data_IF_166733965326
#
_entry.id   IF_166733965326
#
_cell.length_a   1.000
_cell.length_b   1.000
_cell.length_c   1.000
_cell.angle_alpha   90.00
_cell.angle_beta   90.00
_cell.angle_gamma   90.00
#
_symmetry.space_group_name_H-M   'P 1'
#
loop_
_entity.id
_entity.type
_entity.pdbx_description
1 polymer ?
#
# COMPACT_ATOMS: atom_id res chain seq x y z
N UNK A 1 -0.52 14.65 26.91
CA UNK A 1 0.86 14.18 26.84
C UNK A 1 1.25 13.18 28.34
N UNK A 2 0.42 13.29 29.01
CA UNK A 2 0.53 12.60 30.86
C UNK A 2 1.08 11.34 30.68
N UNK A 3 0.43 10.28 29.73
CA UNK A 3 1.09 8.54 29.59
C UNK A 3 2.01 8.33 28.45
N UNK A 4 2.37 9.29 27.67
CA UNK A 4 3.26 9.76 26.93
C UNK A 4 4.28 10.52 26.64
N UNK A 5 5.49 9.96 26.12
CA UNK A 5 6.54 10.66 25.97
C UNK A 5 7.62 10.56 24.92
N UNK A 6 7.31 12.04 23.92
CA UNK A 6 8.14 12.53 23.08
C UNK A 6 9.18 11.71 23.37
N UNK A 7 10.07 10.64 22.06
CA UNK A 7 11.29 10.57 21.97
C UNK A 7 12.30 11.52 20.65
N UNK A 8 12.12 11.02 19.59
CA UNK A 8 12.57 11.72 18.10
C UNK A 8 11.57 11.48 16.69
N UNK A 9 11.87 12.41 16.07
CA UNK A 9 11.06 12.55 14.87
C UNK A 9 11.67 11.66 14.14
N UNK A 10 10.58 10.50 13.54
CA UNK A 10 11.23 9.56 12.47
C UNK A 10 10.60 9.00 11.65
N UNK A 11 9.47 10.31 11.04
CA UNK A 11 8.70 10.40 9.67
C UNK A 11 8.17 11.88 9.16
N UNK A 12 7.84 12.30 8.16
CA UNK A 12 7.07 13.02 8.26
C UNK A 12 6.25 12.59 6.51
N UNK A 13 4.86 12.85 6.39
CA UNK A 13 4.83 12.55 5.49
C UNK A 13 3.02 13.25 5.11
N UNK A 14 2.29 13.38 3.89
CA UNK A 14 1.19 14.03 3.43
C UNK A 14 0.26 14.73 4.77
N UNK A 15 0.00 13.06 6.00
CA UNK A 15 -1.32 12.99 6.23
C UNK A 15 -0.67 13.66 7.98
N UNK A 16 0.96 14.06 8.66
CA UNK A 16 1.23 14.70 9.38
C UNK A 16 3.00 13.87 10.06
N UNK A 17 3.37 14.31 10.99
CA UNK A 17 4.58 13.61 11.58
C UNK A 17 4.63 12.59 12.28
N UNK A 18 5.72 11.59 12.27
CA UNK A 18 5.46 10.48 13.04
C UNK A 18 6.61 10.35 13.92
N UNK A 19 6.83 10.52 15.17
CA UNK A 19 7.49 10.72 16.38
C UNK A 19 7.49 8.78 17.27
N UNK A 20 8.81 8.63 17.41
CA UNK A 20 9.16 7.46 18.31
C UNK A 20 8.89 8.08 19.47
N UNK A 21 7.83 7.14 20.57
CA UNK A 21 7.32 8.07 21.73
C UNK A 21 7.63 6.31 22.98
N UNK A 22 7.45 7.07 24.13
CA UNK A 22 7.16 5.61 25.38
C UNK A 22 6.37 6.05 25.83
N UNK A 23 5.32 5.10 26.18
CA UNK A 23 4.35 5.06 27.09
C UNK A 23 5.09 5.02 28.16
N UNK A 24 4.84 5.89 29.29
CA UNK A 24 5.60 6.43 30.65
C UNK A 24 5.09 5.37 31.53
N UNK A 25 4.11 4.67 31.93
CA UNK A 25 3.46 3.80 32.31
C UNK A 25 4.01 2.41 32.45
N UNK A 26 4.38 1.58 30.89
CA UNK A 26 4.59 0.57 30.97
C UNK A 26 5.56 0.69 30.05
N UNK A 27 6.72 1.67 30.03
CA UNK A 27 8.14 2.09 29.33
C UNK A 27 8.05 1.26 27.83
N UNK A 28 6.92 0.76 26.84
CA UNK A 28 6.96 0.49 25.89
C UNK A 28 6.92 1.16 25.07
N UNK A 29 8.30 1.25 23.91
CA UNK A 29 8.09 1.77 22.67
C UNK A 29 7.05 1.89 21.51
N UNK A 30 6.61 3.08 21.48
CA UNK A 30 5.57 3.26 20.58
C UNK A 30 5.75 4.32 18.93
N UNK A 31 4.86 4.16 18.17
CA UNK A 31 4.60 4.93 17.34
C UNK A 31 3.67 6.46 17.42
N UNK A 32 3.82 7.32 17.42
CA UNK A 32 2.77 8.42 17.94
C UNK A 32 3.00 8.87 16.64
N UNK A 33 1.54 9.32 15.74
CA UNK A 33 1.80 9.85 14.54
C UNK A 33 0.46 11.06 14.61
N UNK A 34 1.24 12.52 14.57
CA UNK A 34 0.69 13.80 14.78
C UNK A 34 -0.25 14.45 13.64
N UNK A 35 -1.44 14.06 13.64
CA UNK A 35 -2.47 14.14 12.04
C UNK A 35 -2.05 15.49 11.75
N UNK A 36 -1.72 16.25 10.88
CA UNK A 36 -2.14 17.51 10.17
C UNK A 36 -3.30 17.89 10.33
N UNK A 37 -4.15 18.65 11.08
CA UNK A 37 -5.42 19.47 10.84
C UNK A 37 -5.04 20.50 9.39
N UNK A 38 -6.41 21.03 8.75
CA UNK A 38 -6.08 22.09 7.97
C UNK A 38 -6.89 23.35 8.41
N UNK A 39 -7.46 22.84 9.41
CA UNK A 39 -7.73 23.88 10.24
C UNK A 39 -7.52 24.64 11.91
N UNK A 40 -6.91 24.97 11.96
CA UNK A 40 -6.18 24.98 13.68
C UNK A 40 -7.87 25.63 14.52
N UNK A 41 -8.81 26.32 13.25
CA UNK A 41 -9.99 26.96 14.87
C UNK A 41 -11.58 26.31 14.56
N UNK A 42 -11.59 25.33 14.27
CA UNK A 42 -12.57 24.72 13.89
C UNK A 42 -12.89 23.72 14.91
N UNK A 43 -11.63 23.31 15.65
CA UNK A 43 -11.11 21.85 16.23
C UNK A 43 -11.04 20.70 15.48
N UNK A 44 -11.25 20.02 15.91
CA UNK A 44 -11.96 17.98 15.55
C UNK A 44 -13.12 17.81 14.98
N UNK A 45 -13.25 17.56 13.58
CA UNK A 45 -14.38 16.93 13.43
C UNK A 45 -14.99 15.88 14.08
N UNK A 46 -16.35 16.11 13.91
CA UNK A 46 -17.07 14.73 14.75
C UNK A 46 -16.50 13.78 13.80
N UNK A 47 -16.87 13.63 12.07
CA UNK A 47 -16.63 12.72 11.74
C UNK A 47 -14.97 11.75 11.50
N UNK A 48 -14.35 12.77 12.21
CA UNK A 48 -12.83 12.35 11.96
C UNK A 48 -12.69 11.38 13.36
N UNK A 49 -13.01 11.80 14.15
CA UNK A 49 -12.91 11.17 15.49
C UNK A 49 -13.91 9.56 15.37
N UNK A 50 -15.30 9.57 14.48
CA UNK A 50 -15.80 8.57 14.06
C UNK A 50 -14.93 7.69 13.53
N UNK A 51 -14.44 8.09 12.30
CA UNK A 51 -13.80 7.32 11.47
C UNK A 51 -12.24 6.88 11.72
N UNK A 52 -11.71 7.42 12.93
CA UNK A 52 -10.15 6.93 13.63
C UNK A 52 -11.19 5.83 14.76
N UNK A 53 -12.04 5.73 15.18
CA UNK A 53 -12.60 4.58 15.93
C UNK A 53 -12.86 3.49 15.18
N UNK A 54 -13.59 3.91 13.98
CA UNK A 54 -13.35 2.42 12.95
C UNK A 54 -11.52 1.86 12.73
N UNK A 55 -10.76 2.58 13.04
CA UNK A 55 -9.61 1.97 12.66
C UNK A 55 -9.48 1.15 13.93
N UNK A 56 -9.71 1.76 14.77
CA UNK A 56 -8.82 0.67 16.18
C UNK A 56 -10.08 -0.77 16.48
N UNK A 57 -10.96 -0.83 15.35
CA UNK A 57 -11.70 -2.28 14.52
C UNK A 57 -10.55 -2.60 13.98
N UNK A 58 -9.92 -2.14 13.27
CA UNK A 58 -8.63 -3.19 12.45
C UNK A 58 -8.26 -3.77 12.89
N UNK A 59 -8.29 -4.67 13.79
CA UNK A 59 -7.74 -6.08 14.63
C UNK A 59 -7.46 -7.11 13.83
N UNK A 60 -6.02 -7.34 13.08
CA UNK A 60 -5.26 -8.11 12.43
C UNK A 60 -4.21 -8.37 12.49
N UNK A 61 -3.58 -9.92 12.36
CA UNK A 61 -1.56 -9.87 13.13
C UNK A 61 -1.12 -8.95 12.15
N UNK A 62 -1.26 -9.30 10.71
CA UNK A 62 -0.76 -8.35 9.51
C UNK A 62 -1.31 -7.09 9.60
N UNK A 63 -1.92 -5.96 10.28
CA UNK A 63 -2.15 -4.74 10.23
C UNK A 63 -1.48 -4.05 11.75
N UNK A 64 -0.91 -2.81 11.85
CA UNK A 64 -0.42 -2.02 12.57
C UNK A 64 -1.36 -1.59 13.09
N UNK A 65 -1.39 -1.74 14.89
CA UNK A 65 -2.77 -1.72 15.83
C UNK A 65 -2.45 -0.43 16.21
N UNK A 66 -3.47 0.25 16.04
CA UNK A 66 -3.82 1.74 16.78
C UNK A 66 -4.19 1.60 17.82
N UNK A 67 -3.68 1.93 19.23
CA UNK A 67 -3.41 1.54 20.53
C UNK A 67 -4.08 2.01 21.05
N UNK A 68 -4.03 3.59 20.60
CA UNK A 68 -4.74 4.74 21.52
C UNK A 68 -4.70 5.72 20.42
N UNK A 69 -5.40 6.87 21.08
CA UNK A 69 -5.76 8.33 20.11
C UNK A 69 -6.02 8.93 21.23
N UNK A 70 -5.02 10.07 21.53
CA UNK A 70 -4.94 11.10 22.21
C UNK A 70 -5.38 12.72 21.61
N UNK A 71 -6.23 13.12 22.40
CA UNK A 71 -6.79 14.87 21.79
C UNK A 71 -6.22 15.43 23.16
N UNK A 72 -5.15 16.66 22.48
CA UNK A 72 -4.82 17.75 23.01
C UNK A 72 -5.06 19.04 22.06
N UNK A 73 -5.77 20.12 22.56
CA UNK A 73 -5.64 21.50 22.79
C UNK A 73 -6.27 21.69 21.23
N UNK A 74 -6.20 21.13 20.20
CA UNK A 74 -6.61 20.59 18.55
C UNK A 74 -5.75 19.70 17.87
N UNK A 75 -5.26 19.19 18.68
CA UNK A 75 -4.74 18.17 17.84
C UNK A 75 -4.31 16.79 18.30
N UNK A 76 -4.55 15.75 17.08
CA UNK A 76 -4.95 14.21 17.37
C UNK A 76 -3.42 13.74 17.36
N UNK A 77 -3.00 12.81 18.18
CA UNK A 77 -2.37 11.49 17.73
C UNK A 77 -2.65 10.71 18.01
N UNK A 78 -2.39 9.56 17.12
CA UNK A 78 -2.76 8.21 16.71
C UNK A 78 -1.39 7.57 17.52
N UNK A 79 -1.65 6.57 18.17
CA UNK A 79 -0.80 5.76 19.26
C UNK A 79 -1.09 4.17 18.10
N UNK A 80 0.40 4.38 17.79
CA UNK A 80 0.63 2.33 17.27
C UNK A 80 1.68 1.96 18.12
N UNK A 81 1.54 0.72 17.72
CA UNK A 81 2.64 -0.39 17.89
C UNK A 81 3.92 0.14 17.31
N UNK A 82 5.32 0.01 17.37
CA UNK A 82 6.38 0.44 17.16
C UNK A 82 6.63 -0.65 16.01
N UNK A 83 7.50 -0.36 14.70
CA UNK A 83 8.38 -0.98 13.89
C UNK A 83 9.19 -0.59 13.83
N UNK A 84 10.70 -1.25 13.80
CA UNK A 84 12.09 -0.42 13.23
C UNK A 84 12.45 -0.36 11.98
N UNK A 85 11.40 -1.47 11.21
CA UNK A 85 11.86 -1.61 9.47
C UNK A 85 10.97 -1.53 8.94
N UNK A 86 10.74 -0.74 7.91
CA UNK A 86 9.95 -1.16 6.38
C UNK A 86 10.81 -1.53 5.39
N UNK A 87 9.88 -2.26 4.38
CA UNK A 87 9.96 -3.25 3.38
C UNK A 87 10.97 -2.47 2.51
N UNK A 88 10.89 -1.11 2.26
CA UNK A 88 11.72 -0.45 1.42
C UNK A 88 12.95 -0.66 2.01
N UNK A 89 13.36 -0.43 3.15
CA UNK A 89 15.27 0.28 4.32
C UNK A 89 15.49 -2.13 4.08
N UNK A 90 14.23 -2.45 4.62
CA UNK A 90 14.60 -4.17 4.25
C UNK A 90 15.50 -4.59 2.76
N UNK A 91 14.66 -3.96 1.85
CA UNK A 91 15.10 -4.38 0.44
C UNK A 91 16.65 -3.90 -0.03
N UNK A 92 16.61 -2.49 0.63
CA UNK A 92 17.40 -1.82 0.36
C UNK A 92 18.96 -2.10 1.35
N UNK A 93 18.51 -2.50 2.48
CA UNK A 93 19.79 -3.31 3.49
C UNK A 93 20.41 -4.56 2.49
N UNK A 94 19.69 -5.23 1.93
CA UNK A 94 20.40 -6.40 1.39
C UNK A 94 21.71 -6.21 0.60
N UNK A 95 22.63 -6.74 0.66
CA UNK A 95 23.91 -7.02 -0.41
C UNK A 95 23.34 -6.86 -2.18
N UNK A 96 24.04 -6.10 -3.01
CA UNK A 96 23.82 -5.70 -4.37
C UNK A 96 23.26 -7.18 -4.91
N UNK A 97 24.25 -8.05 -4.87
CA UNK A 97 24.11 -8.98 -5.69
C UNK A 97 22.81 -10.19 -5.16
N UNK A 98 22.03 -10.02 -4.26
CA UNK A 98 21.40 -10.76 -3.43
C UNK A 98 19.89 -10.44 -3.62
N UNK A 99 18.93 -10.91 -3.77
CA UNK A 99 17.52 -11.24 -3.77
C UNK A 99 16.89 -11.37 -2.37
N UNK A 100 15.63 -10.59 -1.97
CA UNK A 100 15.02 -11.60 -1.10
C UNK A 100 14.95 -13.17 -1.67
N UNK A 101 15.10 -13.91 -0.56
CA UNK A 101 14.66 -15.78 -0.36
C UNK A 101 13.11 -15.80 -0.90
N UNK A 102 12.48 -16.37 -2.08
CA UNK A 102 11.18 -16.80 -2.54
C UNK A 102 10.19 -16.85 -1.90
N UNK A 103 10.91 -17.97 -0.39
CA UNK A 103 9.90 -18.19 0.45
C UNK A 103 9.37 -17.09 1.38
N UNK A 104 10.68 -15.80 1.64
CA UNK A 104 10.10 -14.79 2.20
C UNK A 104 9.08 -13.75 1.63
N UNK A 105 9.49 -13.93 -0.14
CA UNK A 105 8.73 -13.37 -0.92
C UNK A 105 7.10 -13.70 -1.10
N UNK A 106 6.84 -15.02 -0.60
CA UNK A 106 5.66 -15.68 -0.65
C UNK A 106 5.24 -15.62 0.45
N UNK A 107 5.79 -15.75 1.79
CA UNK A 107 5.32 -15.53 3.12
C UNK A 107 5.03 -13.84 2.87
N UNK A 108 5.28 -12.97 3.22
CA UNK A 108 4.90 -11.15 2.96
C UNK A 108 4.15 -11.05 2.23
N UNK A 109 3.96 -11.90 0.98
CA UNK A 109 2.60 -11.71 -0.21
C UNK A 109 1.23 -12.04 0.63
N UNK A 110 1.57 -13.70 0.81
CA UNK A 110 0.25 -14.06 1.96
C UNK A 110 -0.01 -12.89 2.81
N UNK A 111 1.08 -12.44 4.21
CA UNK A 111 0.68 -11.45 4.94
C UNK A 111 -0.24 -10.21 4.56
N UNK A 112 0.49 -9.73 3.31
CA UNK A 112 -0.06 -8.33 2.86
C UNK A 112 -1.39 -8.76 2.19
N UNK A 113 -1.38 -9.25 1.72
CA UNK A 113 -2.75 -9.92 1.41
C UNK A 113 -4.48 -10.13 1.89
N UNK A 114 -3.53 -10.97 2.78
CA UNK A 114 -4.45 -11.57 4.09
C UNK A 114 -4.81 -10.57 5.27
N UNK A 115 -4.16 -9.25 5.27
CA UNK A 115 -4.71 -8.49 6.09
C UNK A 115 -5.33 -7.19 4.80
N UNK A 116 -4.97 -7.52 3.33
CA UNK A 116 -6.14 -6.13 2.68
C UNK A 116 -7.47 -7.12 2.62
N UNK A 117 -7.24 -8.35 2.42
CA UNK A 117 -8.93 -9.12 2.45
C UNK A 117 -9.76 -8.88 3.87
N UNK A 118 -8.97 -8.73 5.16
CA UNK A 118 -9.94 -8.60 6.07
C UNK A 118 -10.19 -6.97 6.14
N UNK A 119 -9.62 -6.08 5.44
CA UNK A 119 -9.92 -4.70 5.15
C UNK A 119 -11.11 -4.47 4.01
N UNK A 120 -11.06 -5.20 3.48
CA UNK A 120 -11.73 -5.66 1.97
C UNK A 120 -13.07 -6.11 2.19
N UNK A 121 -13.06 -6.87 3.10
CA UNK A 121 -14.53 -7.30 3.51
C UNK A 121 -15.13 -6.33 4.75
N UNK A 122 -14.52 -5.53 4.91
CA UNK A 122 -15.21 -4.41 5.80
C UNK A 122 -15.12 -2.87 5.31
N UNK A 123 -15.15 -3.00 3.95
CA UNK A 123 -15.46 -1.71 3.40
C UNK A 123 -14.09 -1.17 3.19
N UNK A 124 -13.25 -1.41 3.90
CA UNK A 124 -11.68 -0.40 4.10
C UNK A 124 -10.69 -0.80 2.43
N UNK A 125 -10.55 0.75 2.01
CA UNK A 125 -9.62 0.76 0.86
C UNK A 125 -8.35 1.41 1.82
N UNK A 126 -7.48 0.46 1.01
CA UNK A 126 -6.11 1.21 1.48
C UNK A 126 -5.11 2.58 1.06
N UNK A 127 -5.76 2.53 -0.53
CA UNK A 127 -5.05 3.29 -1.08
C UNK A 127 -3.91 3.85 -1.35
N UNK A 128 -2.57 3.87 -0.69
CA UNK A 128 -1.65 4.13 -0.63
C UNK A 128 -0.66 2.85 -0.34
N UNK A 129 -0.97 1.59 -0.81
CA UNK A 129 0.05 0.26 -0.51
C UNK A 129 1.49 0.63 -1.51
N UNK A 130 2.71 0.60 -0.59
CA UNK A 130 3.83 0.82 -1.01
C UNK A 130 4.39 0.28 -0.13
N UNK A 131 5.87 0.25 -0.19
CA UNK A 131 7.13 -0.64 0.85
C UNK A 131 7.19 0.27 2.06
N UNK A 132 7.25 1.17 1.94
CA UNK A 132 6.93 2.52 2.93
C UNK A 132 6.07 2.47 4.02
N UNK A 133 4.78 1.50 3.60
CA UNK A 133 3.77 1.31 4.65
C UNK A 133 3.48 0.21 4.96
N UNK A 134 4.79 -0.82 4.73
CA UNK A 134 4.59 -2.10 4.60
C UNK A 134 5.88 -2.26 6.06
N UNK A 135 5.18 -2.52 7.26
CA UNK A 135 6.34 -2.79 8.37
C UNK A 135 6.58 -4.12 8.93
N UNK A 136 7.71 -4.34 8.98
CA UNK A 136 8.75 -5.66 9.59
C UNK A 136 8.90 -5.34 10.69
N UNK A 137 8.48 -6.34 11.41
CA UNK A 137 8.50 -6.80 12.98
C UNK A 137 10.06 -7.93 13.29
N UNK A 138 10.45 -7.71 14.06
CA UNK A 138 11.83 -8.51 14.66
C UNK A 138 11.71 -10.15 14.22
N UNK A 139 10.44 -10.79 14.39
CA UNK A 139 9.70 -11.80 13.93
C UNK A 139 10.00 -12.79 12.95
N UNK A 140 9.82 -11.53 11.74
CA UNK A 140 9.47 -11.94 10.23
C UNK A 140 8.04 -11.39 10.20
N UNK A 141 7.52 -11.25 10.91
CA UNK A 141 5.99 -10.55 10.74
C UNK A 141 6.29 -9.45 9.70
N UNK A 142 5.08 -9.50 8.59
CA UNK A 142 5.02 -7.87 8.06
C UNK A 142 3.37 -7.15 8.47
N UNK A 143 3.20 -6.19 8.66
CA UNK A 143 1.96 -5.40 8.81
C UNK A 143 2.21 -4.41 7.91
N UNK A 144 0.64 -3.68 7.44
CA UNK A 144 0.49 -2.79 6.61
C UNK A 144 0.13 -1.85 7.62
N UNK A 145 0.67 -0.93 7.35
CA UNK A 145 0.54 0.56 8.03
C UNK A 145 -0.37 1.61 6.98
N UNK A 146 -0.56 2.59 8.12
CA UNK A 146 -1.05 4.18 7.13
C UNK A 146 -2.82 4.39 6.86
N UNK A 147 -3.39 3.28 7.22
CA UNK A 147 -4.61 2.81 6.34
C UNK A 147 -5.85 4.14 6.41
N UNK A 148 -5.92 4.44 5.48
CA UNK A 148 -7.53 5.59 5.46
C UNK A 148 -7.34 7.03 5.57
N UNK A 149 -6.18 7.34 6.28
CA UNK A 149 -6.58 9.11 6.56
C UNK A 149 -6.67 9.90 5.90
N UNK A 150 -6.72 9.66 4.51
CA UNK A 150 -7.02 10.40 3.37
C UNK A 150 -8.75 10.57 3.44
N UNK A 151 -9.56 9.44 3.90
CA UNK A 151 -11.19 9.56 3.59
C UNK A 151 -11.26 9.68 5.08
N UNK A 152 -10.80 9.13 5.97
CA UNK A 152 -10.47 9.95 7.51
C UNK A 152 -11.29 10.60 8.47
N UNK A 153 -10.89 11.85 7.68
CA UNK A 153 -10.75 12.74 8.26
C UNK A 153 -11.58 14.14 7.68
N UNK A 154 -12.40 14.07 6.59
CA UNK A 154 -12.93 15.22 6.00
C UNK A 154 -11.99 16.04 5.19
N UNK A 155 -10.81 15.53 5.25
CA UNK A 155 -10.03 16.45 4.47
C UNK A 155 -10.31 16.19 3.02
N UNK A 156 -10.26 17.04 2.18
CA UNK A 156 -10.69 16.71 0.59
C UNK A 156 -10.18 16.00 0.51
N UNK A 157 -10.17 14.54 -0.56
CA UNK A 157 -8.91 13.67 -1.26
C UNK A 157 -8.39 14.91 -1.93
N UNK A 158 -7.57 15.66 -1.61
CA UNK A 158 -6.55 16.57 -2.20
C UNK A 158 -6.68 16.21 -3.86
N UNK A 159 -7.57 17.06 -4.54
CA UNK A 159 -7.37 17.06 -6.17
C UNK A 159 -5.78 16.58 -5.95
N UNK A 160 -5.92 15.56 -6.15
CA UNK A 160 -4.12 15.13 -6.26
C UNK A 160 -3.43 16.85 -6.05
N UNK A 161 -2.84 17.12 -5.25
CA UNK A 161 -1.95 18.59 -5.27
C UNK A 161 -0.89 17.65 -6.47
N UNK A 162 -0.17 18.07 -7.25
CA UNK A 162 1.46 17.38 -7.63
C UNK A 162 2.39 17.72 -7.19
N UNK A 163 2.36 17.71 -5.76
CA UNK A 163 3.40 17.46 -4.98
C UNK A 163 3.90 15.88 -4.80
N UNK A 164 4.79 15.64 -5.49
CA UNK A 164 5.75 14.41 -5.04
C UNK A 164 5.34 13.36 -4.05
N UNK A 165 4.39 12.91 -4.64
CA UNK A 165 3.30 11.50 -4.38
C UNK A 165 3.75 10.27 -4.71
N UNK A 166 4.22 9.02 -4.29
CA UNK A 166 5.27 8.21 -5.29
C UNK A 166 3.99 7.45 -5.89
N UNK A 167 3.97 7.17 -7.43
CA UNK A 167 3.22 7.13 -8.38
C UNK A 167 3.02 5.55 -8.49
N UNK A 168 4.76 4.75 -7.99
CA UNK A 168 4.91 3.75 -9.05
C UNK A 168 3.48 2.44 -8.66
N UNK A 169 2.98 2.32 -7.73
CA UNK A 169 2.14 1.81 -7.52
C UNK A 169 0.51 1.75 -7.40
N UNK A 170 0.50 2.94 -8.03
CA UNK A 170 -0.79 3.47 -8.38
C UNK A 170 -1.33 2.47 -9.71
N UNK A 171 -3.17 2.35 -9.45
CA UNK A 171 -3.48 1.71 -10.71
C UNK A 171 -3.57 2.45 -11.74
N UNK A 172 -4.28 2.13 -12.84
CA UNK A 172 -4.26 2.50 -14.22
C UNK A 172 -5.48 3.58 -14.27
N UNK A 173 -6.93 2.43 -13.51
CA UNK A 173 -7.89 3.61 -13.95
C UNK A 173 -7.69 5.08 -12.20
N UNK A 174 -7.14 4.76 -11.51
CA UNK A 174 -6.73 6.09 -10.75
C UNK A 174 -6.46 7.19 -12.06
N UNK A 175 -4.82 6.62 -12.92
CA UNK A 175 -4.58 7.44 -13.62
C UNK A 175 -4.90 8.27 -14.99
N UNK A 176 -5.92 6.98 -15.20
CA UNK A 176 -6.79 7.37 -16.52
C UNK A 176 -7.84 8.43 -15.97
N UNK A 177 -8.41 8.43 -14.53
CA UNK A 177 -8.99 9.27 -14.27
C UNK A 177 -10.48 8.62 -13.80
N UNK A 178 -11.10 7.74 -13.41
CA UNK A 178 -11.81 6.78 -13.21
C UNK A 178 -12.43 7.90 -12.75
N UNK A 179 -13.70 7.80 -12.40
CA UNK A 179 -14.50 8.68 -11.01
C UNK A 179 -15.28 7.24 -9.93
N UNK A 180 -15.01 6.05 -10.33
CA UNK A 180 -15.16 5.19 -9.70
C UNK A 180 -13.77 4.20 -9.53
N UNK A 181 -13.83 3.36 -8.01
CA UNK A 181 -12.28 2.71 -7.95
C UNK A 181 -13.00 2.54 -6.46
N UNK A 182 -12.56 0.56 -6.52
CA UNK A 182 -12.67 0.28 -5.32
C UNK A 182 -11.68 -0.93 -5.09
N UNK A 183 -11.63 -1.92 -4.66
CA UNK A 183 -10.48 -3.16 -4.04
C UNK A 183 -9.89 -3.11 -4.90
N UNK A 184 -10.13 -3.12 -6.28
CA UNK A 184 -8.97 -3.69 -7.47
C UNK A 184 -7.55 -2.54 -7.18
N UNK A 185 -8.07 -1.58 -7.09
CA UNK A 185 -6.48 -0.69 -6.42
C UNK A 185 -5.46 -1.06 -5.74
N UNK A 186 -5.53 -1.68 -4.41
CA UNK A 186 -4.99 -2.10 -3.46
C UNK A 186 -4.22 -3.36 -4.45
N UNK A 187 -5.05 -4.44 -5.05
CA UNK A 187 -4.60 -5.60 -5.73
C UNK A 187 -3.61 -5.37 -6.68
N UNK A 188 -3.84 -3.98 -7.14
CA UNK A 188 -2.54 -3.43 -8.50
C UNK A 188 -1.24 -3.22 -7.38
N UNK A 189 -1.76 -2.36 -6.72
CA UNK A 189 -0.54 -2.05 -5.86
C UNK A 189 0.66 -2.96 -4.91
N UNK A 190 -0.52 -3.89 -4.49
CA UNK A 190 0.50 -5.19 -4.44
C UNK A 190 1.08 -5.99 -5.22
N UNK A 191 0.79 -5.95 -6.64
CA UNK A 191 1.22 -6.64 -7.95
C UNK A 191 2.45 -5.98 -7.78
N UNK A 192 2.18 -4.59 -8.24
CA UNK A 192 3.76 -4.00 -8.16
C UNK A 192 4.48 -4.37 -7.23
N UNK A 193 4.32 -4.33 -5.64
CA UNK A 193 5.21 -4.58 -4.67
C UNK A 193 5.89 -6.23 -4.29
N UNK A 194 4.59 -6.88 -5.10
CA UNK A 194 5.24 -8.27 -5.43
C UNK A 194 6.32 -8.16 -6.44
N UNK A 195 6.57 -7.75 -7.53
CA UNK A 195 7.67 -7.47 -8.49
C UNK A 195 8.76 -7.13 -7.98
N UNK A 196 8.35 -6.04 -7.06
CA UNK A 196 9.50 -5.27 -6.45
C UNK A 196 10.35 -5.97 -5.14
N UNK A 197 9.59 -7.01 -4.89
CA UNK A 197 10.10 -8.19 -4.09
C UNK A 197 11.03 -8.63 -4.20
N UNK A 198 10.33 -9.10 -5.71
CA UNK A 198 11.32 -10.37 -6.54
C UNK A 198 12.91 -9.80 -7.20
N UNK A 199 12.73 -8.58 -7.96
CA UNK A 199 13.17 -7.95 -8.33
C UNK A 199 14.10 -6.90 -7.72
N UNK A 200 13.75 -6.25 -6.79
CA UNK A 200 14.49 -5.74 -6.11
C UNK A 200 14.30 -4.07 -6.87
N UNK A 201 13.63 -3.77 -7.66
CA UNK A 201 13.24 -3.06 -8.47
C UNK A 201 12.00 -2.20 -8.61
N UNK A 202 11.40 -1.30 -8.64
CA UNK A 202 9.67 -0.98 -9.00
C UNK A 202 9.73 -1.32 -10.26
N UNK A 203 7.95 -1.79 -10.68
CA UNK A 203 7.97 -2.71 -11.60
C UNK A 203 7.74 -1.24 -12.57
N UNK A 204 6.91 -0.15 -12.19
CA UNK A 204 6.70 1.10 -13.17
C UNK A 204 7.10 2.28 -12.27
N UNK A 205 8.59 2.85 -12.75
CA UNK A 205 8.89 4.12 -11.91
C UNK A 205 8.76 5.46 -12.70
N UNK A 206 7.65 5.60 -13.08
CA UNK A 206 7.36 7.14 -13.88
C UNK A 206 7.51 8.24 -12.22
N UNK A 207 8.22 9.50 -13.33
CA UNK A 207 8.13 10.49 -12.73
C UNK A 207 7.50 11.58 -12.62
N UNK A 208 5.59 11.33 -13.41
CA UNK A 208 4.47 11.96 -13.82
C UNK A 208 3.64 10.60 -13.94
N UNK A 209 2.71 11.34 -14.12
CA UNK A 209 0.99 10.42 -14.21
C UNK A 209 1.06 9.77 -16.09
N UNK A 210 1.50 11.01 -16.43
CA UNK A 210 1.63 10.09 -18.00
C UNK A 210 2.97 9.67 -18.29
N UNK A 211 4.03 9.80 -17.27
CA UNK A 211 4.61 8.93 -18.01
C UNK A 211 4.69 7.69 -17.45
N UNK A 212 4.25 7.49 -15.85
CA UNK A 212 3.82 6.31 -14.84
C UNK A 212 2.89 5.28 -16.01
N UNK A 213 2.09 5.95 -16.44
CA UNK A 213 1.15 5.22 -17.57
C UNK A 213 1.69 5.04 -18.89
N UNK A 214 2.59 5.43 -19.52
CA UNK A 214 3.60 4.89 -20.62
C UNK A 214 4.09 3.82 -20.28
N UNK A 215 4.90 3.90 -18.89
CA UNK A 215 5.94 2.70 -18.45
C UNK A 215 5.06 1.50 -18.20
N UNK A 216 3.80 1.85 -17.61
CA UNK A 216 2.53 0.64 -17.94
C UNK A 216 2.34 -0.08 -19.13
N UNK A 217 2.32 0.71 -20.31
CA UNK A 217 2.02 0.33 -21.58
C UNK A 217 3.41 -0.49 -21.96
N UNK A 218 4.70 0.00 -21.84
CA UNK A 218 6.06 -0.16 -22.14
C UNK A 218 5.89 -1.85 -22.16
N UNK A 219 5.56 -2.22 -20.71
CA UNK A 219 5.09 -3.60 -20.22
C UNK A 219 4.48 -4.34 -20.76
N UNK A 220 3.10 -4.05 -20.29
CA UNK A 220 1.89 -4.78 -20.20
C UNK A 220 1.29 -5.14 -21.76
N UNK A 221 1.73 -3.28 -22.72
CA UNK A 221 0.95 -3.46 -23.47
C UNK A 221 -0.05 -2.22 -23.61
N UNK A 222 -0.10 -1.50 -24.65
CA UNK A 222 -1.32 -0.24 -24.20
C UNK A 222 -2.81 -0.98 -24.07
N UNK A 223 -3.41 -0.74 -23.06
CA UNK A 223 -4.78 -1.08 -23.29
C UNK A 223 -5.91 -0.49 -24.50
N UNK A 224 -6.75 -1.41 -24.90
CA UNK A 224 -7.69 -1.16 -26.16
C UNK A 224 -8.66 -1.69 -25.47
N UNK A 225 -9.81 -1.62 -26.23
CA UNK A 225 -11.75 -2.01 -25.91
C UNK A 225 -11.35 -3.68 -25.93
N UNK A 226 -10.14 -4.21 -26.91
CA UNK A 226 -10.23 -5.57 -26.54
C UNK A 226 -10.19 -6.08 -25.26
N UNK A 227 -8.70 -5.60 -24.10
CA UNK A 227 -7.85 -5.75 -23.62
C UNK A 227 -8.67 -5.27 -22.20
N UNK A 228 -9.46 -3.71 -22.42
CA UNK A 228 -10.22 -3.08 -21.40
C UNK A 228 -11.26 -2.55 -22.05
N UNK A 229 -12.76 -2.80 -21.87
CA UNK A 229 -13.56 -2.90 -22.51
C UNK A 229 -14.58 -1.47 -21.51
N UNK A 230 -14.32 0.14 -22.36
CA UNK A 230 -14.61 1.27 -21.77
C UNK A 230 -13.16 2.23 -21.28
N UNK A 231 -12.45 1.81 -21.75
CA UNK A 231 -11.06 2.47 -21.82
C UNK A 231 -11.03 3.72 -22.07
N UNK A 232 -11.25 3.77 -23.46
CA UNK A 232 -11.54 4.46 -24.94
C UNK A 232 -12.30 5.70 -23.82
N UNK A 233 -13.52 5.74 -22.94
CA UNK A 233 -14.39 6.59 -22.36
C UNK A 233 -14.04 7.28 -21.56
N UNK A 234 -12.62 6.58 -20.65
CA UNK A 234 -12.22 7.27 -19.56
C UNK A 234 -11.67 8.61 -19.72
N UNK A 235 -11.45 9.46 -18.56
CA UNK A 235 -11.66 11.04 -18.74
C UNK A 235 -9.94 11.36 -19.36
N UNK A 236 -8.79 10.72 -18.88
CA UNK A 236 -8.00 11.16 -19.14
C UNK A 236 -7.47 10.44 -20.29
N UNK A 237 -8.20 9.24 -20.65
CA UNK A 237 -7.53 8.09 -21.58
C UNK A 237 -7.53 9.43 -23.35
N UNK A 238 -6.30 8.93 -24.17
CA UNK A 238 -6.36 9.83 -25.22
C UNK A 238 -6.11 8.68 -26.43
N UNK A 239 -6.01 8.98 -27.62
CA UNK A 239 -6.32 7.71 -28.59
C UNK A 239 -4.91 8.52 -29.37
N UNK A 240 -4.00 9.19 -28.95
CA UNK A 240 -3.01 9.79 -29.53
C UNK A 240 -1.86 8.84 -28.62
N UNK A 241 -2.17 7.99 -27.32
CA UNK A 241 -1.06 7.45 -26.64
C UNK A 241 -0.20 6.55 -27.84
N UNK A 242 0.70 6.32 -27.40
CA UNK A 242 1.86 5.98 -27.99
C UNK A 242 1.17 3.85 -27.84
N UNK A 243 1.24 3.49 -29.09
CA UNK A 243 1.06 2.20 -29.08
C UNK A 243 1.82 0.89 -29.15
N UNK A 244 2.07 0.66 -27.78
CA UNK A 244 2.71 -0.62 -27.48
C UNK A 244 2.15 -1.78 -27.58
N UNK A 245 2.50 -2.78 -28.57
CA UNK A 245 2.19 -4.17 -28.82
C UNK A 245 2.51 -5.95 -28.06
N UNK A 246 3.67 -5.32 -27.56
CA UNK A 246 4.19 -7.11 -27.20
C UNK A 246 3.81 -6.46 -25.23
N UNK A 247 3.43 -7.55 -24.61
CA UNK A 247 3.57 -7.66 -23.37
C UNK A 247 5.00 -8.35 -23.22
N UNK A 248 5.71 -7.62 -21.89
CA UNK A 248 7.11 -7.83 -21.86
C UNK A 248 7.41 -8.34 -20.13
N UNK A 249 5.87 -8.64 -19.15
CA UNK A 249 5.77 -8.81 -18.19
C UNK A 249 6.53 -9.72 -17.46
N UNK A 250 6.85 -10.53 -18.40
CA UNK A 250 7.66 -11.82 -18.13
C UNK A 250 8.92 -11.93 -17.96
N UNK A 251 9.37 -10.76 -18.95
CA UNK A 251 11.06 -10.87 -18.96
C UNK A 251 11.18 -9.98 -18.02
N UNK A 252 10.56 -9.07 -17.72
CA UNK A 252 10.77 -8.54 -15.88
C UNK A 252 10.74 -9.42 -14.72
N UNK A 253 10.26 -10.83 -14.98
CA UNK A 253 10.22 -11.44 -13.68
C UNK A 253 10.86 -12.36 -13.19
N UNK A 254 12.17 -12.89 -14.35
CA UNK A 254 12.65 -13.93 -14.27
C UNK A 254 12.87 -14.72 -12.89
N UNK A 255 12.67 -13.91 -11.69
CA UNK A 255 13.23 -14.54 -10.13
C UNK A 255 11.64 -15.30 -9.62
N UNK A 256 10.43 -15.04 -10.53
CA UNK A 256 9.58 -15.96 -9.71
C UNK A 256 9.45 -17.41 -11.03
N UNK A 257 8.77 -18.13 -9.96
CA UNK A 257 8.53 -19.16 -10.84
C UNK A 257 7.12 -19.33 -11.49
N UNK A 258 6.85 -20.57 -12.19
CA UNK A 258 5.56 -20.16 -12.88
C UNK A 258 4.17 -19.78 -12.79
N UNK A 259 4.06 -20.41 -11.36
CA UNK A 259 2.56 -19.92 -10.57
C UNK A 259 2.71 -18.39 -9.92
N UNK A 260 4.06 -17.95 -9.64
CA UNK A 260 4.14 -16.30 -9.54
C UNK A 260 4.37 -15.57 -10.55
N UNK A 261 4.43 -16.05 -11.54
CA UNK A 261 4.09 -15.14 -12.98
C UNK A 261 2.80 -14.93 -13.63
N UNK A 262 2.01 -16.52 -13.30
CA UNK A 262 0.79 -16.50 -13.27
C UNK A 262 -0.29 -15.46 -12.39
N UNK A 263 0.68 -15.56 -11.22
CA UNK A 263 -0.34 -14.55 -9.88
C UNK A 263 -0.19 -13.40 -10.37
N UNK A 264 0.96 -12.58 -10.61
CA UNK A 264 0.84 -11.51 -10.89
C UNK A 264 0.37 -10.87 -11.98
N UNK A 265 0.75 -11.96 -13.49
CA UNK A 265 0.00 -11.57 -14.25
C UNK A 265 -1.74 -11.32 -13.88
N UNK A 266 -2.69 -11.83 -13.28
CA UNK A 266 -3.97 -11.77 -12.80
C UNK A 266 -4.01 -10.34 -11.93
N UNK A 267 -3.26 -10.25 -11.62
CA UNK A 267 -3.10 -8.77 -10.54
C UNK A 267 -2.79 -7.83 -11.19
N UNK A 268 -2.37 -8.05 -12.35
CA UNK A 268 -1.95 -6.65 -12.73
C UNK A 268 -2.49 -6.28 -14.68
N UNK A 269 -3.98 -7.31 -14.57
CA UNK A 269 -4.82 -7.04 -15.27
C UNK A 269 -5.28 -5.42 -15.15
N UNK A 270 -5.72 -4.94 -16.72
CA UNK A 270 -5.90 -3.76 -17.01
C UNK A 270 -7.42 -3.27 -16.19
N UNK A 271 -8.72 -4.04 -16.76
CA UNK A 271 -9.50 -4.13 -15.88
C UNK A 271 -10.21 -4.42 -14.87
N UNK A 272 -10.28 -3.56 -14.03
CA UNK A 272 -10.25 -3.71 -12.75
C UNK A 272 -11.67 -4.85 -11.88
N UNK A 273 -12.64 -5.14 -13.01
CA UNK A 273 -13.72 -6.31 -12.93
C UNK A 273 -12.99 -7.47 -13.08
N UNK A 274 -12.07 -7.74 -13.64
CA UNK A 274 -11.19 -8.66 -13.90
C UNK A 274 -9.77 -9.02 -13.17
N UNK A 275 -9.79 -8.47 -12.96
CA UNK A 275 -8.14 -8.69 -11.78
C UNK A 275 -8.41 -9.04 -10.74
N UNK A 276 -7.98 -10.00 -10.29
CA UNK A 276 -8.18 -10.92 -9.21
C UNK A 276 -8.48 -10.54 -7.61
N UNK A 277 -9.06 -10.88 -7.36
CA UNK A 277 -9.26 -10.34 -5.62
C UNK A 277 -8.86 -10.97 -4.64
N UNK A 278 -8.43 -10.37 -3.78
CA UNK A 278 -7.75 -10.82 -2.46
C UNK A 278 -7.90 -12.22 -2.12
N UNK A 279 -9.05 -12.45 -1.77
CA UNK A 279 -9.29 -13.85 -1.72
C UNK A 279 -8.91 -15.04 -2.53
N UNK A 280 -9.13 -14.20 -4.09
CA UNK A 280 -8.61 -15.35 -5.15
C UNK A 280 -7.16 -15.62 -4.62
N UNK A 281 -6.10 -14.59 -4.54
CA UNK A 281 -4.75 -14.44 -4.48
C UNK A 281 -4.71 -15.88 -3.24
N UNK A 282 -5.34 -15.39 -2.15
CA UNK A 282 -4.84 -16.39 -0.92
C UNK A 282 -5.32 -17.89 -1.85
N UNK A 283 -6.00 -18.01 -2.09
CA UNK A 283 -6.58 -19.60 -2.48
C UNK A 283 -5.67 -19.72 -4.08
N UNK A 284 -4.71 -19.35 -4.25
CA UNK A 284 -3.77 -18.89 -5.65
C UNK A 284 -3.01 -20.73 -5.65
N UNK A 285 -2.61 -21.30 -6.95
CA UNK A 285 -1.40 -22.15 -6.55
C UNK A 285 -0.11 -21.84 -6.23
N UNK A 286 0.28 -20.41 -6.50
CA UNK A 286 1.47 -19.95 -5.72
C UNK A 286 1.66 -20.16 -4.07
N UNK A 287 0.26 -20.52 -3.19
CA UNK A 287 0.50 -20.98 -1.92
C UNK A 287 0.30 -22.24 -1.76
N UNK A 288 0.36 -22.92 -2.45
CA UNK A 288 0.23 -24.69 -2.56
C UNK A 288 1.13 -24.82 -1.77
N UNK A 289 0.81 -25.63 -0.80
CA UNK A 289 2.13 -26.30 0.53
C UNK A 289 2.44 -25.51 1.07
N UNK A 290 2.48 -23.52 1.15
CA UNK A 290 3.06 -22.69 2.01
C UNK A 290 2.38 -23.68 4.00
N UNK A 291 2.72 -22.96 4.56
CA UNK A 291 2.60 -23.23 5.67
C UNK A 291 2.30 -21.83 5.98
N UNK A 292 1.55 -21.88 6.41
CA UNK A 292 1.47 -19.76 7.26
C UNK A 292 1.82 -19.80 8.44
N UNK A 293 2.92 -20.28 8.76
CA UNK A 293 4.43 -19.88 9.86
C UNK A 293 5.56 -19.15 9.23
N UNK A 294 5.64 -18.49 10.38
CA UNK A 294 6.97 -17.49 10.33
C UNK A 294 7.83 -18.14 9.61
N UNK A 295 8.57 -17.60 7.94
CA UNK A 295 9.62 -17.57 7.23
C UNK A 295 10.40 -16.34 8.48
N UNK A 296 11.33 -17.29 8.91
CA UNK A 296 11.82 -16.10 9.69
C UNK A 296 12.85 -15.67 8.69
N UNK A 297 13.11 -14.04 9.39
CA UNK A 297 14.49 -13.31 8.29
C UNK A 297 16.00 -13.94 8.63
#
# INVERSE_FOLDING_TARGET
MEDFEKIEKIGEGTYGVVYKGRNRLTGQIVAMKKIRLESDDEGVPSTAIREISLLKELKHENIVCLEDVLMEENRIYLIFEFLSMDLKKYMDSLPVDKHMESELVRSYLYQITSAILFCHRRRVLHRDLKPQNLLIDKSGLIKVADFGLGRSFGIPVRIYTHEIVTLWYRAPEVLLGSPRYSCPVDIWSIGCIFAEMATRKPLFQGDSEIDQLFRMFRILKTPTEDIWPGVTSLPDYKNTFPCWSTNQLTNQLKNLDENGIDLIQKMLIYDPVHRISAKEILEHPYFNGFQSGLVRN
#
